data_IF_958019954271
#
_entry.id   IF_958019954271
#
_cell.length_a   1.000
_cell.length_b   1.000
_cell.length_c   1.000
_cell.angle_alpha   90.00
_cell.angle_beta   90.00
_cell.angle_gamma   90.00
#
_symmetry.space_group_name_H-M   'P 1'
#
loop_
_entity.id
_entity.type
_entity.pdbx_description
1 polymer ?
#
# COMPACT_ATOMS: atom_id res chain seq x y z
N UNK A 1 -25.54 16.85 -5.74
CA UNK A 1 -24.23 16.10 -6.11
C UNK A 1 -23.14 17.07 -5.47
N UNK A 2 -22.01 16.70 -5.52
CA UNK A 2 -21.11 17.79 -4.87
C UNK A 2 -19.79 17.10 -6.26
N UNK A 3 -19.24 18.51 -6.22
CA UNK A 3 -18.64 18.24 -7.69
C UNK A 3 -17.08 18.47 -7.07
N UNK A 4 -16.26 17.56 -7.75
CA UNK A 4 -15.11 17.46 -7.02
C UNK A 4 -13.90 17.97 -8.42
N UNK A 5 -12.97 18.51 -7.82
CA UNK A 5 -11.99 18.59 -8.97
C UNK A 5 -10.71 18.01 -8.71
N UNK A 6 -9.83 17.54 -9.36
CA UNK A 6 -8.85 16.61 -9.13
C UNK A 6 -7.48 17.13 -9.91
N UNK A 7 -6.92 17.55 -8.63
CA UNK A 7 -5.70 17.83 -9.19
C UNK A 7 -4.46 17.13 -8.60
N UNK A 8 -3.98 16.92 -10.21
CA UNK A 8 -2.43 16.60 -10.58
C UNK A 8 -1.30 16.89 -10.90
N UNK A 9 0.20 16.84 -10.86
CA UNK A 9 0.73 17.09 -11.58
C UNK A 9 1.18 17.09 -13.27
N UNK A 10 1.54 18.32 -13.75
CA UNK A 10 1.23 18.04 -15.62
C UNK A 10 1.62 17.62 -15.92
N UNK A 11 3.78 17.36 -15.02
CA UNK A 11 4.38 15.83 -15.97
C UNK A 11 4.58 14.61 -15.46
N UNK A 12 4.29 14.95 -14.77
CA UNK A 12 4.04 13.63 -13.45
C UNK A 12 2.36 12.93 -13.09
N UNK A 13 1.57 12.60 -14.31
CA UNK A 13 0.20 11.53 -13.88
C UNK A 13 0.89 10.46 -12.80
N UNK A 14 0.72 10.51 -11.57
CA UNK A 14 1.30 9.50 -10.40
C UNK A 14 -0.50 9.08 -10.88
N UNK A 15 -1.01 8.47 -12.34
CA UNK A 15 -2.49 7.37 -12.11
C UNK A 15 -2.83 6.69 -11.19
N UNK A 16 -1.79 6.59 -10.42
CA UNK A 16 -1.79 5.72 -9.16
C UNK A 16 -2.81 6.22 -7.98
N UNK A 17 -2.80 8.04 -7.45
CA UNK A 17 -3.56 8.29 -6.37
C UNK A 17 -5.06 8.38 -7.11
N UNK A 18 -4.87 8.75 -8.33
CA UNK A 18 -6.53 8.97 -8.76
C UNK A 18 -7.22 8.18 -9.26
N UNK A 19 -6.95 7.17 -10.00
CA UNK A 19 -6.94 5.88 -10.76
C UNK A 19 -8.22 5.05 -9.99
N UNK A 20 -7.78 4.50 -8.84
CA UNK A 20 -9.39 4.10 -8.13
C UNK A 20 -10.81 4.85 -8.16
N UNK A 21 -10.52 6.21 -8.10
CA UNK A 21 -11.60 6.94 -7.89
C UNK A 21 -12.35 6.92 -9.21
N UNK A 22 -11.26 7.19 -10.30
CA UNK A 22 -12.11 6.97 -12.05
C UNK A 22 -12.17 5.73 -12.21
N UNK A 23 -11.62 4.47 -11.35
CA UNK A 23 -12.37 3.41 -11.91
C UNK A 23 -13.76 3.32 -11.26
N UNK A 24 -14.14 3.79 -9.63
CA UNK A 24 -15.11 3.69 -9.09
C UNK A 24 -16.32 4.90 -9.21
N UNK A 25 -15.78 5.88 -10.58
CA UNK A 25 -16.50 7.00 -11.21
C UNK A 25 -18.59 6.46 -11.17
N UNK A 26 -19.31 5.82 -11.48
CA UNK A 26 -20.29 5.71 -11.12
C UNK A 26 -20.78 5.26 -9.88
N UNK A 27 -19.80 4.26 -9.06
CA UNK A 27 -20.28 4.30 -7.84
C UNK A 27 -19.99 5.60 -6.86
N UNK A 28 -19.25 6.24 -7.42
CA UNK A 28 -19.23 7.40 -6.54
C UNK A 28 -20.21 8.93 -7.39
N UNK A 29 -20.76 8.53 -8.23
CA UNK A 29 -21.52 9.44 -8.77
C UNK A 29 -23.48 9.06 -8.07
N UNK A 30 -23.46 7.47 -7.99
CA UNK A 30 -24.55 6.99 -7.44
C UNK A 30 -24.66 7.23 -5.60
N UNK A 31 -23.59 7.90 -5.07
CA UNK A 31 -23.11 8.03 -3.48
C UNK A 31 -23.23 9.90 -3.52
N UNK A 32 -23.50 10.28 -4.43
CA UNK A 32 -23.72 12.29 -4.82
C UNK A 32 -22.16 12.95 -5.06
N UNK A 33 -21.31 12.01 -5.42
CA UNK A 33 -19.47 12.98 -5.90
C UNK A 33 -19.80 12.50 -7.25
N UNK A 34 -19.58 13.90 -7.73
CA UNK A 34 -19.28 13.91 -9.24
C UNK A 34 -17.50 14.32 -9.73
N UNK A 35 -17.11 13.87 -10.48
CA UNK A 35 -15.54 14.74 -10.48
C UNK A 35 -15.79 15.65 -11.64
N UNK A 36 -15.66 16.56 -11.84
CA UNK A 36 -15.44 17.71 -13.26
C UNK A 36 -13.91 18.25 -13.26
N UNK A 37 -13.66 18.43 -14.28
CA UNK A 37 -12.26 19.35 -15.02
C UNK A 37 -12.67 20.26 -14.91
N UNK A 38 -13.81 21.30 -14.68
CA UNK A 38 -14.68 23.08 -14.57
C UNK A 38 -13.92 23.53 -13.55
N UNK A 39 -13.99 24.87 -13.42
CA UNK A 39 -13.82 25.90 -12.63
C UNK A 39 -14.61 26.12 -11.37
N UNK A 40 -15.78 25.49 -11.44
CA UNK A 40 -16.83 25.76 -10.85
C UNK A 40 -16.95 24.18 -9.86
N UNK A 41 -16.74 24.21 -8.62
CA UNK A 41 -16.68 22.49 -7.87
C UNK A 41 -16.66 22.97 -6.34
N UNK A 42 -17.13 21.84 -5.80
CA UNK A 42 -17.13 22.36 -4.22
C UNK A 42 -16.24 21.89 -3.24
N UNK A 43 -15.08 21.27 -3.70
CA UNK A 43 -14.26 20.58 -3.20
C UNK A 43 -12.90 20.29 -4.32
N UNK A 44 -11.60 20.91 -3.86
CA UNK A 44 -10.74 19.96 -4.87
C UNK A 44 -9.49 19.17 -4.01
N UNK A 45 -9.37 17.67 -4.29
CA UNK A 45 -8.05 16.91 -4.40
C UNK A 45 -7.61 16.84 -4.97
N UNK A 46 -6.40 17.16 -3.90
CA UNK A 46 -5.20 17.68 -4.20
C UNK A 46 -4.27 16.11 -4.15
N UNK A 47 -3.37 15.76 -5.46
CA UNK A 47 -2.56 14.96 -5.28
C UNK A 47 -1.24 15.70 -4.58
N UNK A 48 -0.80 14.84 -3.60
CA UNK A 48 0.68 15.17 -2.92
C UNK A 48 1.41 15.60 -4.06
N UNK A 49 1.80 14.54 -4.94
CA UNK A 49 2.58 15.37 -5.83
C UNK A 49 2.94 16.55 -6.58
N UNK A 50 1.58 16.57 -6.73
CA UNK A 50 1.38 18.25 -6.77
C UNK A 50 1.82 19.25 -5.68
N UNK A 51 2.30 19.21 -4.45
CA UNK A 51 2.58 19.78 -3.40
C UNK A 51 3.59 19.51 -3.00
N UNK A 52 4.21 18.67 -3.24
CA UNK A 52 6.26 17.73 -2.48
C UNK A 52 6.87 17.69 -3.68
N UNK A 53 7.71 18.42 -3.72
CA UNK A 53 8.93 17.66 -4.83
C UNK A 53 10.12 16.82 -4.62
N UNK A 54 10.10 15.53 -5.04
CA UNK A 54 10.99 14.41 -4.53
C UNK A 54 12.53 14.73 -4.75
N UNK A 55 12.43 16.04 -5.46
CA UNK A 55 13.95 16.35 -5.85
C UNK A 55 14.48 17.82 -5.27
N UNK A 56 13.85 17.92 -4.33
CA UNK A 56 14.13 19.53 -3.39
C UNK A 56 14.80 18.79 -2.42
N UNK A 57 14.79 19.87 -1.31
CA UNK A 57 14.93 19.67 -0.03
C UNK A 57 13.95 19.78 0.91
N UNK A 58 13.79 19.08 1.81
CA UNK A 58 12.69 19.11 2.60
C UNK A 58 11.67 20.08 2.72
N UNK A 59 12.29 21.37 3.54
CA UNK A 59 12.05 22.28 4.10
C UNK A 59 11.57 23.63 2.62
N UNK A 60 12.44 23.15 1.74
CA UNK A 60 12.14 24.12 0.37
C UNK A 60 10.65 23.42 -0.05
N UNK A 61 10.68 21.51 -0.42
CA UNK A 61 9.83 21.55 -0.76
C UNK A 61 8.39 21.35 -0.12
N UNK A 62 8.23 21.50 1.74
CA UNK A 62 7.49 22.13 2.14
C UNK A 62 6.50 23.30 2.08
N UNK A 63 8.16 24.11 1.94
CA UNK A 63 7.42 25.72 1.59
C UNK A 63 7.10 25.98 0.52
N UNK A 64 6.78 25.47 -0.70
CA UNK A 64 6.56 25.27 -1.94
C UNK A 64 5.57 24.86 -1.95
N UNK A 65 5.75 24.07 -1.07
CA UNK A 65 3.38 22.99 -1.14
C UNK A 65 2.98 23.61 -0.38
N UNK A 66 3.01 24.73 0.71
CA UNK A 66 2.58 25.93 1.36
C UNK A 66 1.80 27.23 0.54
N UNK A 67 2.93 27.55 -0.09
CA UNK A 67 2.75 28.30 -1.26
C UNK A 67 1.64 28.19 -2.39
N UNK A 68 2.07 26.83 -2.67
CA UNK A 68 1.16 26.02 -3.60
C UNK A 68 -0.57 26.22 -3.44
N UNK A 69 -0.60 25.91 -2.03
CA UNK A 69 -1.94 25.56 -1.33
C UNK A 69 -2.52 26.89 -1.04
N UNK A 70 -1.94 28.10 -0.87
CA UNK A 70 -1.93 29.29 -0.19
C UNK A 70 -2.90 30.03 -1.61
N UNK A 71 -2.96 29.45 -2.54
CA UNK A 71 -3.63 29.92 -3.96
C UNK A 71 -5.28 29.28 -4.11
N UNK A 72 -5.65 28.33 -3.03
CA UNK A 72 -6.52 27.54 -3.24
C UNK A 72 -8.00 28.06 -2.24
N UNK A 73 -8.74 28.85 -2.61
CA UNK A 73 -9.73 29.48 -1.86
C UNK A 73 -11.37 28.98 -1.20
N UNK A 74 -11.15 27.70 -2.14
CA UNK A 74 -11.79 27.12 -1.84
C UNK A 74 -11.51 25.32 -0.74
N UNK A 75 -12.96 25.04 -0.76
CA UNK A 75 -12.50 23.39 0.34
C UNK A 75 -11.49 22.88 -0.74
N UNK A 76 -10.59 21.69 -0.17
CA UNK A 76 -9.85 21.05 -0.33
C UNK A 76 -8.96 20.19 0.55
N UNK A 77 -9.14 18.86 -0.08
CA UNK A 77 -8.10 17.78 0.75
C UNK A 77 -6.69 17.26 0.21
N UNK A 78 -5.94 16.81 1.05
CA UNK A 78 -4.81 16.05 0.44
C UNK A 78 -4.64 14.53 0.40
N UNK A 79 -4.34 14.44 -0.71
CA UNK A 79 -4.68 12.72 -1.30
C UNK A 79 -3.27 12.54 -1.01
N UNK A 80 -2.43 11.59 -0.64
CA UNK A 80 -1.26 10.97 -0.05
C UNK A 80 -1.40 10.03 -0.57
N UNK A 81 -1.18 9.46 -1.84
CA UNK A 81 -0.86 8.47 -2.37
C UNK A 81 0.89 7.57 -2.11
N UNK A 82 1.72 8.02 -1.21
CA UNK A 82 2.75 7.27 -0.70
C UNK A 82 2.69 5.76 0.21
N UNK A 83 4.11 5.22 -0.16
CA UNK A 83 3.00 4.03 0.21
C UNK A 83 3.36 3.19 1.14
N UNK A 84 4.10 4.31 2.25
CA UNK A 84 4.02 4.01 3.91
C UNK A 84 3.33 4.56 4.20
N UNK A 85 3.07 4.23 5.84
CA UNK A 85 2.32 5.09 7.02
C UNK A 85 2.89 5.95 7.44
N UNK A 86 4.62 6.13 7.21
CA UNK A 86 5.22 7.87 7.32
C UNK A 86 4.37 8.83 6.65
N UNK A 87 4.14 9.84 7.37
CA UNK A 87 3.76 11.45 7.28
C UNK A 87 4.61 12.02 7.01
N UNK A 88 5.46 11.90 6.98
CA UNK A 88 6.59 12.73 6.45
C UNK A 88 6.65 13.77 5.24
N UNK A 89 6.25 13.00 4.14
CA UNK A 89 5.94 13.94 2.77
C UNK A 89 4.55 14.90 2.83
N UNK A 90 3.76 15.02 3.95
CA UNK A 90 2.83 15.90 3.43
C UNK A 90 2.28 16.36 5.25
N UNK A 91 2.51 15.82 6.33
CA UNK A 91 2.09 16.56 7.18
C UNK A 91 2.22 17.54 7.83
N UNK A 92 3.40 18.33 7.81
CA UNK A 92 4.18 19.79 7.97
C UNK A 92 2.95 20.86 6.63
N UNK A 93 3.21 20.26 5.70
CA UNK A 93 1.98 20.74 4.08
C UNK A 93 0.69 21.01 5.13
N UNK A 94 0.10 19.97 5.20
CA UNK A 94 -0.84 19.75 5.89
C UNK A 94 -1.03 20.18 7.19
N UNK A 95 -0.47 20.35 7.96
CA UNK A 95 -0.59 20.92 9.24
C UNK A 95 -0.73 23.17 9.16
N UNK A 96 -0.30 23.37 8.06
CA UNK A 96 0.07 24.78 7.67
C UNK A 96 -0.69 25.00 6.54
N UNK A 97 -1.44 24.68 6.99
CA UNK A 97 -2.98 24.47 5.16
C UNK A 97 -4.27 24.68 6.01
N UNK A 98 -4.96 24.81 4.51
CA UNK A 98 -6.43 25.01 5.16
C UNK A 98 -7.44 23.99 4.62
N UNK A 99 -6.57 21.93 4.08
CA UNK A 99 -7.03 21.22 3.65
C UNK A 99 -7.64 20.95 5.04
N UNK A 100 -9.36 20.69 4.59
CA UNK A 100 -9.97 19.81 4.96
C UNK A 100 -9.64 18.39 6.21
N UNK A 101 -8.94 17.36 4.65
CA UNK A 101 -8.69 15.76 5.23
C UNK A 101 -6.94 16.02 4.87
N UNK A 102 -6.17 14.92 5.49
CA UNK A 102 -5.09 14.40 4.89
C UNK A 102 -5.72 12.71 4.63
N UNK A 103 -6.02 12.57 3.52
CA UNK A 103 -6.39 11.56 3.17
C UNK A 103 -4.75 10.47 2.68
N UNK A 104 -4.51 9.26 3.25
CA UNK A 104 -3.59 8.35 3.33
C UNK A 104 -3.98 7.32 2.63
N UNK A 105 -2.70 6.69 2.32
CA UNK A 105 -2.64 4.94 1.65
C UNK A 105 -2.76 4.40 2.72
N UNK A 106 -2.00 4.22 3.67
CA UNK A 106 -1.99 3.25 5.21
C UNK A 106 -1.97 4.19 6.13
N UNK A 107 -2.15 3.94 7.91
CA UNK A 107 -1.83 4.79 8.70
C UNK A 107 -1.40 3.42 9.63
N UNK A 108 -1.09 3.87 10.87
CA UNK A 108 -0.58 3.09 11.81
C UNK A 108 -1.83 3.15 13.07
N UNK A 109 -2.21 1.70 13.27
CA UNK A 109 -3.69 1.91 13.98
C UNK A 109 -3.43 2.41 15.24
N UNK A 110 -2.33 2.75 15.76
CA UNK A 110 -2.12 2.84 17.03
C UNK A 110 -1.64 4.58 16.74
N UNK A 111 -2.15 5.55 16.56
CA UNK A 111 -1.63 7.07 15.99
C UNK A 111 -0.28 7.53 17.37
N UNK A 112 -0.22 7.26 18.45
CA UNK A 112 0.46 7.71 19.54
C UNK A 112 1.67 7.15 18.94
N UNK A 113 2.30 6.09 18.30
CA UNK A 113 2.89 6.23 17.67
C UNK A 113 3.75 7.30 16.65
N UNK A 114 2.87 7.96 16.26
CA UNK A 114 3.52 9.00 15.49
C UNK A 114 4.17 10.49 16.21
N UNK A 115 4.08 10.45 17.22
CA UNK A 115 4.54 11.26 18.47
C UNK A 115 5.90 10.59 18.74
N UNK A 116 6.66 9.49 18.63
CA UNK A 116 7.48 9.32 18.83
C UNK A 116 9.06 8.90 17.77
N UNK A 117 8.29 9.19 16.67
CA UNK A 117 8.74 8.75 15.45
C UNK A 117 8.84 7.68 14.55
N UNK A 118 9.61 6.89 13.64
CA UNK A 118 8.50 5.83 12.86
C UNK A 118 9.39 4.71 14.05
N UNK A 119 8.14 4.00 14.50
CA UNK A 119 8.85 2.86 15.03
C UNK A 119 8.82 2.22 13.79
N UNK A 120 9.69 0.16 13.92
CA UNK A 120 9.60 -0.65 13.00
C UNK A 120 10.30 -0.11 11.92
N UNK A 121 11.17 0.80 11.72
CA UNK A 121 12.57 1.28 10.87
C UNK A 121 11.73 1.72 9.59
N UNK A 122 10.45 2.26 9.52
CA UNK A 122 9.73 2.65 8.75
C UNK A 122 9.94 3.98 8.08
N UNK A 123 10.97 4.63 8.57
CA UNK A 123 11.85 5.81 8.00
C UNK A 123 12.42 5.33 6.14
N UNK A 124 11.10 5.39 5.67
CA UNK A 124 11.47 5.38 4.13
C UNK A 124 12.22 6.51 3.49
N UNK A 125 12.55 7.18 3.97
CA UNK A 125 13.57 8.27 3.61
C UNK A 125 14.73 8.66 4.52
N UNK A 126 15.19 7.80 5.30
CA UNK A 126 16.46 7.94 5.47
C UNK A 126 16.74 8.25 6.68
N UNK A 127 17.30 9.34 7.20
CA UNK A 127 17.92 9.82 8.28
C UNK A 127 16.96 9.78 9.43
N UNK A 128 16.64 9.40 10.41
CA UNK A 128 16.22 9.16 11.57
C UNK A 128 14.78 8.77 11.58
N UNK A 129 13.80 9.30 12.74
CA UNK A 129 12.86 8.68 12.58
C UNK A 129 11.58 10.14 12.81
N UNK A 130 10.70 10.10 11.90
CA UNK A 130 10.40 11.32 11.40
C UNK A 130 8.86 11.40 12.67
N UNK A 131 9.06 12.60 13.48
CA UNK A 131 8.24 12.15 14.99
C UNK A 131 7.34 13.55 14.28
N UNK A 132 6.24 13.39 14.48
CA UNK A 132 5.01 14.48 14.54
C UNK A 132 4.29 14.71 16.48
N UNK A 133 4.86 15.33 17.07
CA UNK A 133 4.39 15.14 18.32
C UNK A 133 2.93 15.85 18.73
N UNK A 134 2.36 16.89 17.84
CA UNK A 134 1.13 17.18 17.53
C UNK A 134 0.47 16.64 17.29
N UNK A 135 0.30 15.77 16.72
CA UNK A 135 -0.52 14.80 16.03
C UNK A 135 -1.56 14.90 16.29
N UNK A 136 -2.37 15.27 17.66
CA UNK A 136 -3.37 14.65 18.01
C UNK A 136 -4.14 15.58 18.21
N UNK A 137 -3.87 17.01 17.62
CA UNK A 137 -4.65 17.92 17.22
C UNK A 137 -5.29 17.95 16.07
N UNK A 138 -4.59 16.90 14.82
CA UNK A 138 -5.54 16.63 13.63
C UNK A 138 -5.77 15.34 13.21
N UNK A 139 -5.56 14.32 14.44
CA UNK A 139 -6.40 12.68 14.40
C UNK A 139 -7.29 12.70 13.77
N UNK A 140 -8.36 13.57 14.09
CA UNK A 140 -9.80 13.54 13.87
C UNK A 140 -9.50 14.05 11.81
N UNK A 141 -8.87 14.51 11.61
CA UNK A 141 -8.88 15.09 9.80
C UNK A 141 -7.59 14.29 9.42
N UNK A 142 -6.50 13.36 9.68
CA UNK A 142 -6.45 12.10 9.20
C UNK A 142 -6.92 10.95 8.86
N UNK A 143 -6.75 10.50 7.42
CA UNK A 143 -7.99 9.12 7.34
C UNK A 143 -7.50 8.40 5.86
N UNK A 144 -7.61 7.38 6.01
CA UNK A 144 -7.13 6.29 4.96
C UNK A 144 -7.74 6.74 3.81
N UNK A 145 -7.23 6.96 2.68
CA UNK A 145 -7.41 7.25 1.11
C UNK A 145 -8.33 6.15 0.69
N UNK A 146 -8.39 4.97 0.97
CA UNK A 146 -8.96 4.15 0.07
C UNK A 146 -7.78 4.05 -1.37
N UNK A 147 -6.93 4.65 -1.51
CA UNK A 147 -5.67 4.33 -3.14
C UNK A 147 -5.30 2.85 -3.29
N UNK A 148 -5.61 2.03 -2.42
CA UNK A 148 -5.14 0.73 -2.28
C UNK A 148 -5.85 0.18 -2.95
N UNK A 149 -7.17 0.49 -3.18
CA UNK A 149 -7.91 -0.54 -4.47
C UNK A 149 -7.30 -0.67 -5.36
N UNK A 150 -6.34 0.20 -6.24
CA UNK A 150 -5.82 0.29 -6.96
C UNK A 150 -4.95 -1.12 -7.56
N UNK A 151 -4.41 -1.78 -6.72
CA UNK A 151 -3.55 -2.87 -7.07
C UNK A 151 -4.01 -4.17 -8.07
N UNK A 152 -5.45 -4.41 -7.89
CA UNK A 152 -5.78 -5.13 -8.69
C UNK A 152 -6.04 -4.63 -10.38
N UNK A 153 -6.00 -3.75 -10.45
CA UNK A 153 -5.54 -2.75 -11.99
C UNK A 153 -4.72 -2.87 -12.33
N UNK A 154 -3.97 -2.67 -11.85
CA UNK A 154 -2.36 -2.65 -11.87
C UNK A 154 -1.77 -3.82 -12.91
N UNK A 155 -1.63 -5.04 -12.54
CA UNK A 155 -1.63 -6.02 -12.88
C UNK A 155 -2.20 -6.55 -14.56
N UNK A 156 -3.23 -6.07 -14.54
CA UNK A 156 -4.19 -6.09 -15.89
C UNK A 156 -4.45 -7.70 -15.71
N UNK A 157 -4.65 -8.10 -14.49
CA UNK A 157 -4.87 -9.63 -14.06
C UNK A 157 -6.76 -9.77 -14.11
N UNK A 158 -7.06 -10.69 -14.83
CA UNK A 158 -8.89 -10.99 -15.38
C UNK A 158 -8.23 -12.08 -14.32
N UNK A 159 -8.98 -11.87 -12.65
CA UNK A 159 -9.27 -12.62 -11.75
C UNK A 159 -9.56 -13.85 -11.97
N UNK A 160 -10.92 -14.17 -12.93
CA UNK A 160 -11.71 -15.06 -13.18
C UNK A 160 -10.45 -16.37 -14.10
N UNK A 161 -9.32 -16.05 -14.58
CA UNK A 161 -8.61 -16.67 -15.37
C UNK A 161 -7.25 -17.64 -14.57
N UNK A 162 -6.99 -16.86 -13.54
CA UNK A 162 -5.95 -16.74 -12.67
C UNK A 162 -6.12 -18.25 -11.62
N UNK A 163 -7.02 -18.24 -11.04
CA UNK A 163 -7.36 -19.12 -9.71
C UNK A 163 -7.48 -21.14 -10.44
N UNK A 164 -6.61 -21.69 -10.18
CA UNK A 164 -6.91 -23.23 -10.49
C UNK A 164 -6.32 -23.66 -9.12
N UNK A 165 -7.60 -24.42 -8.22
CA UNK A 165 -7.09 -25.34 -7.05
C UNK A 165 -6.29 -26.31 -7.28
N UNK A 166 -6.90 -26.57 -8.55
CA UNK A 166 -6.13 -28.21 -8.80
C UNK A 166 -4.70 -28.20 -9.98
N UNK A 167 -4.12 -26.89 -10.06
CA UNK A 167 -3.17 -26.90 -10.81
C UNK A 167 -1.69 -27.87 -10.00
N UNK A 168 -1.36 -28.27 -10.53
CA UNK A 168 0.01 -28.48 -9.91
C UNK A 168 1.33 -27.08 -9.89
N UNK A 169 1.44 -27.05 -8.29
CA UNK A 169 2.76 -25.86 -8.28
C UNK A 169 4.05 -26.45 -8.36
N UNK A 170 4.31 -26.00 -9.02
CA UNK A 170 6.32 -26.05 -8.71
C UNK A 170 7.39 -25.76 -7.72
N UNK A 171 6.89 -24.87 -7.80
CA UNK A 171 7.48 -23.75 -6.17
C UNK A 171 7.34 -24.19 -4.69
N UNK A 172 7.53 -24.73 -4.24
CA UNK A 172 7.13 -24.98 -2.72
C UNK A 172 7.05 -22.99 -2.29
N UNK A 173 8.43 -22.31 -2.50
CA UNK A 173 8.32 -21.17 -2.12
C UNK A 173 8.52 -19.85 -3.21
N UNK A 174 7.82 -18.90 -3.43
CA UNK A 174 8.20 -17.74 -4.34
C UNK A 174 9.05 -16.26 -3.26
N UNK A 175 10.14 -15.66 -3.67
CA UNK A 175 10.60 -14.70 -2.92
C UNK A 175 11.06 -13.86 -4.05
N UNK A 176 10.73 -13.24 -5.04
CA UNK A 176 10.77 -12.46 -6.13
C UNK A 176 10.64 -10.93 -5.38
N UNK A 177 11.28 -10.80 -4.41
CA UNK A 177 11.76 -9.02 -4.80
C UNK A 177 13.32 -8.77 -4.73
N UNK A 178 13.42 -7.87 -5.23
CA UNK A 178 14.66 -7.01 -5.67
C UNK A 178 16.05 -6.99 -3.84
N UNK A 179 16.81 -7.54 -4.01
CA UNK A 179 17.89 -7.44 -3.04
C UNK A 179 19.32 -8.08 -3.91
N UNK A 180 20.36 -7.27 -3.58
CA UNK A 180 20.21 -5.52 -3.28
C UNK A 180 19.81 -5.12 -4.00
N UNK A 181 19.42 -3.71 -2.92
CA UNK A 181 19.32 -2.20 -4.04
C UNK A 181 20.29 -1.87 -4.98
N UNK A 182 19.74 -1.50 -5.83
CA UNK A 182 20.72 -0.51 -6.88
C UNK A 182 21.39 0.56 -5.75
N UNK A 183 20.73 1.21 -5.43
CA UNK A 183 21.26 2.05 -4.97
C UNK A 183 21.86 2.44 -3.68
N UNK A 184 23.23 2.54 -3.33
CA UNK A 184 23.16 2.99 -1.62
C UNK A 184 22.90 4.29 -0.95
N UNK A 185 21.65 4.04 -0.10
CA UNK A 185 21.08 5.15 0.49
C UNK A 185 21.14 4.71 1.63
N UNK A 186 20.78 5.47 3.00
CA UNK A 186 20.52 5.09 4.19
C UNK A 186 19.09 4.26 4.36
N UNK A 187 17.68 4.54 3.23
CA UNK A 187 16.29 4.08 3.04
C UNK A 187 17.24 2.87 2.62
N UNK A 188 17.86 2.73 1.45
CA UNK A 188 18.17 1.50 0.94
C UNK A 188 18.70 0.26 1.83
N UNK A 189 19.58 0.45 2.76
CA UNK A 189 20.59 -0.34 3.57
C UNK A 189 19.32 -0.73 4.64
N UNK A 190 18.30 -0.02 5.20
CA UNK A 190 16.77 -0.45 5.79
C UNK A 190 16.71 -1.67 5.15
N UNK A 191 15.87 -1.15 3.97
CA UNK A 191 15.08 -2.59 2.90
C UNK A 191 16.07 -3.97 2.78
N UNK A 192 17.84 -3.47 2.58
CA UNK A 192 18.35 -4.43 2.26
C UNK A 192 18.26 -5.47 3.61
N UNK A 193 18.86 -4.84 4.68
CA UNK A 193 18.58 -5.36 5.71
C UNK A 193 17.37 -6.18 6.30
N UNK A 194 16.35 -5.92 6.10
CA UNK A 194 14.94 -6.22 5.85
C UNK A 194 14.71 -7.68 5.30
N UNK A 195 15.07 -7.14 3.54
CA UNK A 195 15.03 -8.43 3.04
C UNK A 195 16.22 -9.24 3.14
N UNK A 196 17.40 -8.94 3.02
CA UNK A 196 18.52 -9.98 3.51
C UNK A 196 18.22 -10.95 4.47
N UNK A 197 17.46 -10.43 5.61
CA UNK A 197 16.64 -11.37 6.31
C UNK A 197 15.85 -12.95 6.25
N UNK A 198 14.74 -12.00 5.17
CA UNK A 198 14.12 -12.84 4.66
C UNK A 198 14.75 -13.89 3.91
N UNK A 199 15.81 -13.51 2.81
CA UNK A 199 16.36 -14.72 2.11
C UNK A 199 17.44 -15.21 3.08
N UNK A 200 18.10 -14.61 3.98
CA UNK A 200 18.97 -16.03 4.91
C UNK A 200 18.25 -17.12 5.42
N UNK A 201 16.93 -16.66 5.89
CA UNK A 201 15.94 -17.26 6.47
C UNK A 201 15.75 -18.81 5.36
N UNK A 202 15.64 -18.52 4.24
CA UNK A 202 14.71 -19.13 3.17
C UNK A 202 16.19 -20.03 2.66
N UNK A 203 17.25 -19.43 3.12
CA UNK A 203 18.63 -20.03 2.09
C UNK A 203 18.92 -21.38 3.01
N UNK A 204 18.25 -21.56 4.31
CA UNK A 204 18.50 -22.44 5.41
C UNK A 204 17.51 -23.67 5.31
N UNK A 205 16.48 -23.36 4.21
CA UNK A 205 15.73 -24.91 4.38
C UNK A 205 16.18 -25.81 2.92
N UNK A 206 15.73 -26.57 3.20
CA UNK A 206 15.73 -27.87 1.81
C UNK A 206 14.43 -27.89 1.17
N UNK A 207 13.63 -26.66 0.53
CA UNK A 207 12.72 -26.56 -0.36
C UNK A 207 12.80 -26.32 -1.91
N UNK A 208 12.09 -26.04 -2.71
CA UNK A 208 11.79 -25.70 -3.80
C UNK A 208 11.55 -24.15 -3.51
N UNK A 209 12.70 -23.23 -4.21
CA UNK A 209 12.88 -21.35 -4.12
C UNK A 209 12.97 -20.96 -5.66
N UNK A 210 11.90 -20.59 -5.67
CA UNK A 210 11.92 -19.41 -6.72
C UNK A 210 11.93 -17.82 -5.61
N UNK A 211 13.41 -16.97 -6.80
CA UNK A 211 13.70 -15.64 -6.20
C UNK A 211 14.62 -15.40 -7.83
N UNK A 212 14.68 -13.92 -7.06
CA UNK A 212 15.40 -12.54 -8.28
C UNK A 212 16.70 -13.43 -7.92
N UNK A 213 17.76 -13.11 -9.05
CA UNK A 213 19.46 -13.45 -8.59
C UNK A 213 19.50 -11.79 -7.94
N UNK A 214 20.83 -11.54 -7.46
CA UNK A 214 21.64 -10.03 -6.93
C UNK A 214 21.16 -9.53 -8.22
N UNK A 215 20.41 -8.54 -8.19
CA UNK A 215 19.89 -6.94 -9.36
C UNK A 215 18.94 -7.73 -10.35
N UNK A 216 18.42 -8.88 -10.68
CA UNK A 216 18.26 -9.12 -11.41
C UNK A 216 16.50 -8.76 -11.69
N UNK A 217 16.06 -8.66 -13.56
CA UNK A 217 15.25 -7.94 -13.76
C UNK A 217 14.80 -8.93 -14.48
N UNK A 218 13.25 -9.44 -14.51
CA UNK A 218 12.87 -10.32 -15.35
C UNK A 218 11.72 -9.44 -16.17
N UNK A 219 11.27 -10.08 -16.89
CA UNK A 219 10.23 -9.51 -17.93
C UNK A 219 8.82 -9.92 -16.74
N UNK A 220 7.88 -9.06 -16.82
CA UNK A 220 6.48 -8.89 -15.70
C UNK A 220 6.22 -10.38 -16.38
N UNK A 221 6.26 -10.42 -17.58
CA UNK A 221 5.31 -12.48 -17.72
C UNK A 221 5.88 -13.55 -16.90
N UNK A 222 7.48 -13.48 -16.65
CA UNK A 222 8.47 -14.36 -16.06
C UNK A 222 7.98 -14.26 -14.83
N UNK A 223 7.68 -13.16 -13.83
CA UNK A 223 7.34 -12.54 -12.70
C UNK A 223 6.01 -13.40 -12.16
N UNK A 224 5.08 -12.93 -13.01
CA UNK A 224 4.05 -13.20 -12.77
C UNK A 224 3.64 -14.86 -13.00
N UNK A 225 4.48 -15.52 -14.17
CA UNK A 225 4.69 -17.20 -13.97
C UNK A 225 5.23 -17.93 -12.90
N UNK A 226 6.25 -17.00 -12.41
CA UNK A 226 6.99 -17.99 -11.18
C UNK A 226 6.49 -17.72 -9.77
N UNK A 227 5.31 -16.72 -9.64
CA UNK A 227 4.56 -16.31 -8.76
C UNK A 227 2.83 -17.57 -8.78
N UNK A 228 3.05 -17.62 -9.99
CA UNK A 228 2.08 -18.56 -10.36
C UNK A 228 1.83 -19.72 -9.81
N UNK A 229 3.03 -19.94 -10.04
CA UNK A 229 3.35 -21.60 -10.11
C UNK A 229 4.18 -22.00 -8.73
N UNK A 230 3.86 -21.18 -7.80
CA UNK A 230 4.31 -21.47 -6.34
C UNK A 230 3.08 -21.67 -5.77
N UNK A 231 3.41 -22.65 -4.30
CA UNK A 231 2.67 -22.84 -3.51
C UNK A 231 2.50 -21.05 -2.12
N UNK A 232 3.34 -20.92 -1.82
CA UNK A 232 3.51 -19.62 -0.89
C UNK A 232 4.48 -18.69 -1.87
N UNK A 233 3.74 -17.43 -1.25
CA UNK A 233 4.48 -16.07 -2.20
C UNK A 233 5.23 -15.01 0.11
N UNK A 234 6.37 -15.20 -0.55
CA UNK A 234 7.03 -14.62 0.75
C UNK A 234 7.05 -12.88 0.40
N UNK A 235 6.48 -12.14 0.83
CA UNK A 235 6.09 -10.72 1.02
C UNK A 235 7.08 -9.84 1.70
N UNK A 236 8.19 -9.35 1.99
CA UNK A 236 8.86 -8.51 2.88
C UNK A 236 8.50 -7.12 2.60
N UNK A 237 8.38 -6.00 3.67
CA UNK A 237 7.85 -4.75 3.04
C UNK A 237 8.75 -4.35 2.08
N UNK A 238 8.05 -3.22 1.29
CA UNK A 238 8.95 -2.73 0.22
C UNK A 238 9.27 -1.33 0.85
N UNK A 239 9.29 -0.22 -0.47
CA UNK A 239 8.66 1.17 0.29
C UNK A 239 7.83 1.61 1.66
N UNK A 240 6.64 0.28 1.12
CA UNK A 240 5.54 0.56 2.19
C UNK A 240 5.04 -1.07 2.52
N UNK A 241 4.30 -1.01 3.65
CA UNK A 241 3.84 -2.00 3.96
C UNK A 241 2.99 -2.84 3.42
N UNK A 242 2.13 -2.45 2.36
CA UNK A 242 1.80 -3.00 1.41
C UNK A 242 1.84 -2.91 0.17
N UNK A 243 2.08 -3.82 -0.76
CA UNK A 243 2.47 -3.56 -1.71
C UNK A 243 1.90 -4.69 -3.13
N UNK A 244 1.81 -4.38 -4.32
CA UNK A 244 1.01 -5.09 -5.28
C UNK A 244 0.87 -7.09 -5.07
N UNK A 245 2.00 -6.94 -4.93
CA UNK A 245 2.22 -8.61 -4.92
C UNK A 245 1.64 -9.06 -3.67
N UNK A 246 1.17 -8.69 -2.50
CA UNK A 246 -0.49 -8.97 -1.47
C UNK A 246 -1.35 -9.22 -2.25
N UNK A 247 -1.65 -8.52 -3.31
CA UNK A 247 -2.95 -8.70 -4.18
C UNK A 247 -2.32 -10.09 -5.18
N UNK A 248 -1.71 -9.57 -5.72
CA UNK A 248 -1.37 -10.84 -6.69
C UNK A 248 -0.85 -11.82 -6.11
N UNK A 249 -0.88 -12.37 -4.97
CA UNK A 249 -0.57 -13.87 -4.29
C UNK A 249 -2.16 -14.21 -4.29
N UNK A 250 -3.11 -13.36 -3.74
CA UNK A 250 -3.99 -13.70 -3.20
C UNK A 250 -4.95 -14.33 -5.18
N UNK A 251 -4.65 -13.32 -6.08
CA UNK A 251 -5.28 -13.66 -7.65
C UNK A 251 -5.04 -14.60 -8.12
N UNK A 252 -3.61 -15.10 -7.45
CA UNK A 252 -3.06 -16.45 -8.17
C UNK A 252 -3.15 -17.73 -7.02
N UNK A 253 -3.71 -17.58 -6.29
CA UNK A 253 -4.10 -18.80 -5.23
C UNK A 253 -2.62 -19.24 -4.44
N UNK A 254 -1.78 -18.24 -4.00
CA UNK A 254 -1.12 -18.69 -2.97
C UNK A 254 -0.99 -18.31 -1.78
N UNK A 255 -0.81 -18.78 -0.88
CA UNK A 255 -0.83 -18.04 0.35
C UNK A 255 0.60 -17.26 1.09
N UNK A 256 -0.30 -16.45 1.27
CA UNK A 256 1.03 -15.01 1.49
C UNK A 256 1.05 -14.97 2.84
N UNK A 257 2.78 -14.89 2.26
CA UNK A 257 3.30 -15.00 4.30
C UNK A 257 4.57 -13.37 4.11
N UNK A 258 4.20 -12.78 4.78
CA UNK A 258 4.67 -11.15 5.38
C UNK A 258 4.64 -10.95 6.82
N UNK A 259 5.39 -9.86 7.09
CA UNK A 259 5.57 -9.14 8.26
C UNK A 259 3.92 -9.12 9.03
N UNK A 260 3.78 -8.79 10.63
CA UNK A 260 2.68 -8.70 10.70
C UNK A 260 1.99 -7.75 10.20
N UNK A 261 0.58 -7.35 9.84
CA UNK A 261 -0.22 -5.97 9.44
C UNK A 261 -0.97 -5.81 10.46
N UNK A 262 -1.66 -6.10 11.82
CA UNK A 262 -2.24 -5.99 12.49
C UNK A 262 -2.33 -4.49 12.90
N UNK A 263 -1.17 -3.99 13.05
CA UNK A 263 -0.92 -2.50 13.65
C UNK A 263 -1.15 -1.64 12.52
N UNK A 264 -1.37 -1.99 11.48
CA UNK A 264 -1.42 -0.97 10.00
C UNK A 264 -3.13 -1.09 10.13
N UNK A 265 -3.81 0.10 9.26
CA UNK A 265 -4.93 0.57 9.11
C UNK A 265 -4.41 1.17 7.36
N UNK A 266 -5.15 -0.21 6.94
CA UNK A 266 -5.20 -0.60 5.45
C UNK A 266 -6.74 -0.33 5.24
N UNK A 267 -6.83 0.74 3.65
CA UNK A 267 -8.51 0.58 2.83
C UNK A 267 -8.15 0.42 1.64
N UNK A 268 -8.69 -1.02 1.36
CA UNK A 268 -9.53 -2.23 2.07
C UNK A 268 -8.34 -2.95 3.13
N UNK A 269 -8.92 -2.86 3.96
CA UNK A 269 -8.25 -3.66 4.96
C UNK A 269 -7.95 -5.55 4.74
N UNK A 270 -7.37 -6.31 4.00
CA UNK A 270 -7.79 -7.45 3.81
C UNK A 270 -6.63 -8.35 4.86
N UNK A 271 -5.75 -8.42 5.49
CA UNK A 271 -5.16 -8.62 6.21
C UNK A 271 -6.13 -9.38 7.81
N UNK A 272 -5.86 -10.60 7.68
CA UNK A 272 -6.10 -11.44 8.71
C UNK A 272 -5.40 -12.40 8.91
N UNK A 273 -4.73 -12.29 9.94
CA UNK A 273 -3.98 -13.54 10.34
C UNK A 273 -3.96 -14.96 10.14
N UNK A 274 -3.50 -16.20 10.14
CA UNK A 274 -4.09 -17.22 9.90
C UNK A 274 -5.72 -17.13 9.00
N UNK A 275 -6.09 -16.27 8.44
CA UNK A 275 -7.33 -16.34 7.54
C UNK A 275 -7.05 -16.02 6.49
N UNK A 276 -6.53 -14.83 6.25
CA UNK A 276 -6.50 -14.41 4.55
C UNK A 276 -4.84 -14.32 4.40
N UNK A 277 -3.91 -14.40 5.61
CA UNK A 277 -2.78 -14.27 4.67
C UNK A 277 -1.86 -15.00 6.34
N UNK A 278 -0.54 -15.64 6.09
CA UNK A 278 0.38 -15.79 7.41
C UNK A 278 1.07 -14.79 7.66
N UNK A 279 0.96 -14.58 9.20
CA UNK A 279 1.82 -13.47 9.71
C UNK A 279 3.38 -14.07 10.25
N UNK A 280 3.89 -13.23 9.78
CA UNK A 280 5.60 -13.59 10.60
C UNK A 280 6.24 -12.60 11.03
N UNK A 281 7.13 -12.68 11.75
CA UNK A 281 7.96 -11.69 12.22
C UNK A 281 8.46 -10.75 11.65
N UNK A 282 8.62 -9.57 11.85
CA UNK A 282 9.61 -8.18 11.33
C UNK A 282 10.69 -8.98 10.55
N UNK A 283 11.66 -9.23 11.63
CA UNK A 283 12.96 -10.08 11.36
C UNK A 283 13.17 -11.65 10.79
N UNK A 284 12.00 -11.51 9.91
CA UNK A 284 11.46 -13.47 9.49
C UNK A 284 12.62 -14.53 10.35
N UNK A 285 12.30 -14.02 11.71
CA UNK A 285 12.88 -15.55 12.73
C UNK A 285 12.23 -16.60 12.53
N UNK A 286 10.76 -16.37 12.26
CA UNK A 286 9.87 -17.58 12.77
C UNK A 286 9.65 -18.42 11.05
N UNK A 287 9.90 -17.33 9.87
CA UNK A 287 9.72 -17.49 8.45
C UNK A 287 9.71 -19.12 8.42
N UNK A 288 11.46 -19.78 8.65
CA UNK A 288 11.57 -21.13 8.13
C UNK A 288 9.69 -22.01 8.80
N UNK A 289 9.70 -21.90 10.07
CA UNK A 289 8.66 -22.42 11.32
C UNK A 289 7.42 -22.16 10.62
N UNK A 290 6.95 -21.20 9.78
CA UNK A 290 5.61 -20.76 8.95
C UNK A 290 5.37 -21.58 8.10
N UNK A 291 6.59 -21.66 7.26
CA UNK A 291 6.96 -22.39 6.10
C UNK A 291 6.66 -23.90 5.65
N UNK A 292 7.00 -24.50 7.20
CA UNK A 292 7.26 -26.01 7.27
C UNK A 292 5.61 -26.64 7.78
N UNK A 293 5.26 -25.51 8.51
CA UNK A 293 3.98 -26.02 9.11
C UNK A 293 2.98 -25.95 7.83
N UNK A 294 2.92 -24.96 7.05
CA UNK A 294 2.37 -24.59 5.86
C UNK A 294 2.23 -25.97 4.99
N UNK A 295 3.39 -26.39 4.47
CA UNK A 295 4.01 -27.38 3.79
C UNK A 295 4.02 -28.59 4.04
N UNK A 296 4.05 -28.88 5.17
CA UNK A 296 3.70 -29.99 6.20
C UNK A 296 2.24 -30.57 5.55
N UNK A 297 1.12 -29.11 5.75
CA UNK A 297 -0.07 -29.90 5.48
C UNK A 297 -0.52 -28.86 4.81
N UNK A 298 -0.47 -29.12 3.53
CA UNK A 298 -0.68 -27.30 2.29
C UNK A 298 -1.93 -27.74 2.16
N UNK A 299 -2.68 -28.70 2.19
CA UNK A 299 -4.11 -28.63 1.88
C UNK A 299 -5.19 -28.53 2.83
N UNK A 300 -4.86 -28.71 4.03
CA UNK A 300 -5.48 -28.09 5.23
C UNK A 300 -5.39 -26.71 5.26
N UNK A 301 -4.34 -25.77 4.87
CA UNK A 301 -4.27 -24.82 5.10
C UNK A 301 -4.38 -23.79 3.68
N UNK A 302 -5.16 -24.70 2.76
CA UNK A 302 -5.72 -23.99 1.54
C UNK A 302 -6.70 -22.95 1.97
N UNK A 303 -7.88 -23.44 2.68
CA UNK A 303 -8.67 -22.01 3.31
C UNK A 303 -8.30 -21.15 3.44
N UNK A 304 -6.67 -20.43 3.46
CA UNK A 304 -6.25 -19.41 3.45
C UNK A 304 -6.36 -19.01 2.35
N UNK A 305 -6.49 -19.46 1.38
CA UNK A 305 -6.64 -19.05 0.11
C UNK A 305 -7.89 -18.71 -0.16
N UNK A 306 -9.03 -19.55 -0.01
CA UNK A 306 -9.78 -18.99 -0.39
C UNK A 306 -10.87 -17.80 0.51
N UNK A 307 -10.09 -17.82 1.84
CA UNK A 307 -10.65 -16.47 2.31
C UNK A 307 -10.14 -15.83 1.88
N UNK A 308 -9.08 -15.64 2.07
CA UNK A 308 -8.21 -14.21 0.80
C UNK A 308 -8.96 -13.68 -0.23
N UNK A 309 -8.85 -14.78 -1.03
CA UNK A 309 -10.17 -14.68 -2.47
C UNK A 309 -10.89 -14.18 -1.94
N UNK A 310 -11.71 -14.34 -1.05
CA UNK A 310 -13.53 -14.36 -1.22
C UNK A 310 -13.61 -12.84 -0.26
N UNK A 311 -12.36 -12.84 0.48
CA UNK A 311 -12.15 -11.24 1.34
C UNK A 311 -12.03 -10.03 0.00
N UNK A 312 -11.11 -10.28 -0.76
CA UNK A 312 -10.81 -9.58 -1.71
C UNK A 312 -11.18 -9.02 -3.19
N UNK A 313 -12.46 -10.00 -3.45
CA UNK A 313 -13.53 -9.75 -4.01
C UNK A 313 -14.62 -9.01 -3.34
N UNK A 314 -15.00 -9.10 -2.90
CA UNK A 314 -15.77 -8.92 -1.62
C UNK A 314 -15.62 -6.91 -1.42
N UNK A 315 -13.89 -6.88 -0.78
CA UNK A 315 -14.04 -5.59 -0.84
C UNK A 315 -13.39 -4.53 -2.06
N UNK A 316 -12.78 -5.27 -3.07
CA UNK A 316 -12.02 -4.33 -4.12
C UNK A 316 -13.34 -4.43 -4.58
N UNK A 317 -14.61 -4.46 -4.71
CA UNK A 317 -15.87 -3.84 -5.52
C UNK A 317 -15.49 -2.23 -5.55
N UNK A 318 -16.29 -1.69 -6.38
CA UNK A 318 -15.87 -0.44 -6.61
C UNK A 318 -17.35 0.37 -5.44
N UNK A 319 -17.92 0.11 -5.46
CA UNK A 319 -19.21 0.34 -4.76
C UNK A 319 -18.49 0.28 -2.56
N UNK A 320 -17.65 -0.57 -2.38
CA UNK A 320 -17.37 -0.82 -1.18
C UNK A 320 -15.98 0.69 -1.28
N UNK A 321 -15.29 0.87 -2.34
CA UNK A 321 -14.66 2.26 -1.90
C UNK A 321 -15.41 3.61 -1.82
N UNK A 322 -16.50 3.76 -2.88
CA UNK A 322 -17.44 4.49 -2.96
C UNK A 322 -18.41 4.77 -0.99
N UNK A 323 -18.52 3.32 -0.51
CA UNK A 323 -18.93 3.69 0.81
C UNK A 323 -18.06 4.33 1.85
N UNK A 324 -16.63 3.41 1.43
CA UNK A 324 -15.15 4.49 2.48
C UNK A 324 -15.61 5.67 2.33
N UNK A 325 -15.83 6.24 1.12
CA UNK A 325 -15.38 7.65 0.75
C UNK A 325 -16.44 8.62 0.90
N UNK A 326 -17.40 7.96 1.44
CA UNK A 326 -19.23 8.50 1.57
C UNK A 326 -18.71 8.70 3.21
N UNK A 327 -18.52 7.49 3.78
CA UNK A 327 -18.18 7.59 6.00
C UNK A 327 -17.59 8.52 5.71
N UNK A 328 -16.38 8.93 5.09
CA UNK A 328 -15.32 10.35 5.33
C UNK A 328 -16.41 11.18 5.21
N UNK A 329 -16.78 11.59 3.43
CA UNK A 329 -17.50 13.12 4.08
C UNK A 329 -19.05 13.22 4.69
N UNK A 330 -19.35 12.25 5.13
CA UNK A 330 -20.67 12.37 5.82
C UNK A 330 -19.97 12.63 7.23
N UNK A 331 -19.03 12.96 7.84
CA UNK A 331 -18.20 13.38 9.41
C UNK A 331 -17.56 14.61 9.28
N UNK A 332 -17.74 15.23 7.79
CA UNK A 332 -17.51 16.54 7.83
C UNK A 332 -18.35 17.40 7.93
N UNK A 333 -20.01 17.30 7.46
CA UNK A 333 -20.69 18.01 7.85
C UNK A 333 -21.12 18.08 9.49
#
# INVERSE_FOLDING_TARGET
>A
MIKVKLIEPEKHRNECTFRPFVFAINSLRDIGLEFTTGDSYDYAWIAQDSIMSRNAEYEESVAKGIEFLSKFTGKYMIIDGQDSTSLINTYDVFKHSNALLLLKTSLLKDRSLYKQGMMFGRNYWGEGSFATPDIDQYLSRIKTSGTNWLSTHWSGINSRQMYDANRRRQYDVCAMFQYPSTKETETSKYYDTHRKNAIDALSSMSISITKLNNGERVPISEYYQRQFNSKIIVAPYGYGEMAPRDIESILFGNILIKPDMTHIETAPDIFEDMKTYVACKHDFSDLPEKIDMILGNYEYYSYIIENARKKLIQLMHPHNLALHLYNIFNNLQ
#
